data_IF_365364486750
#
_entry.id   IF_365364486750
#
_cell.length_a   1.000
_cell.length_b   1.000
_cell.length_c   1.000
_cell.angle_alpha   90.00
_cell.angle_beta   90.00
_cell.angle_gamma   90.00
#
_symmetry.space_group_name_H-M   'P 1'
#
loop_
_entity.id
_entity.type
_entity.pdbx_description
1 polymer ?
#
# COMPACT_ATOMS: atom_id res chain seq x y z
N UNK A 1 65.86 -22.76 -1.21
CA UNK A 1 64.22 -22.12 -1.45
C UNK A 1 63.90 -22.31 -3.31
N UNK A 2 63.44 -23.37 -3.50
CA UNK A 2 63.08 -24.07 -4.37
C UNK A 2 61.33 -24.14 -4.19
N UNK A 3 60.73 -24.35 -3.63
CA UNK A 3 59.27 -24.78 -3.08
C UNK A 3 58.17 -23.96 -2.46
N UNK A 4 58.56 -22.38 -2.32
CA UNK A 4 57.70 -21.26 -2.46
C UNK A 4 56.97 -21.02 -3.56
N UNK A 5 57.48 -21.06 -4.74
CA UNK A 5 56.58 -20.76 -6.40
C UNK A 5 55.61 -21.89 -6.20
N UNK A 6 55.58 -23.21 -6.03
CA UNK A 6 54.45 -23.71 -5.79
C UNK A 6 53.36 -23.66 -4.75
N UNK A 7 53.47 -23.16 -3.86
CA UNK A 7 52.65 -22.45 -2.66
C UNK A 7 51.98 -21.27 -3.33
N UNK A 8 52.66 -20.14 -3.79
CA UNK A 8 52.40 -19.10 -5.19
C UNK A 8 51.24 -19.57 -5.77
N UNK A 9 51.27 -20.51 -6.77
CA UNK A 9 50.65 -20.95 -7.60
C UNK A 9 49.76 -21.86 -7.25
N UNK A 10 49.70 -22.30 -5.96
CA UNK A 10 48.48 -23.28 -5.25
C UNK A 10 47.40 -21.88 -4.62
N UNK A 11 48.37 -20.67 -4.51
CA UNK A 11 47.30 -19.62 -4.13
C UNK A 11 46.61 -18.92 -4.68
N UNK A 12 47.24 -18.80 -6.63
CA UNK A 12 46.45 -18.25 -6.98
C UNK A 12 45.22 -18.72 -7.97
N UNK A 13 45.31 -20.14 -7.92
CA UNK A 13 44.64 -21.28 -8.49
C UNK A 13 42.81 -20.76 -7.80
N UNK A 14 43.03 -20.50 -5.98
CA UNK A 14 42.31 -20.38 -5.00
C UNK A 14 41.37 -19.08 -5.04
N UNK A 15 41.80 -17.99 -5.36
CA UNK A 15 41.43 -16.86 -5.80
C UNK A 15 40.46 -16.16 -6.71
N UNK A 16 40.57 -17.46 -7.61
CA UNK A 16 39.57 -17.26 -9.02
C UNK A 16 38.11 -18.06 -9.18
N UNK A 17 37.32 -18.25 -7.64
CA UNK A 17 36.01 -18.72 -7.06
C UNK A 17 35.48 -17.37 -6.55
N UNK A 18 35.65 -16.38 -6.57
CA UNK A 18 34.76 -15.45 -5.77
C UNK A 18 34.57 -14.65 -6.77
N UNK A 19 34.37 -14.98 -8.30
CA UNK A 19 33.87 -13.46 -9.27
C UNK A 19 33.17 -15.00 -10.29
N UNK A 20 32.03 -15.22 -9.87
CA UNK A 20 31.10 -16.30 -10.08
C UNK A 20 29.69 -16.17 -9.73
N UNK A 21 28.42 -15.64 -9.99
CA UNK A 21 27.88 -14.21 -10.35
C UNK A 21 27.12 -13.66 -9.61
N UNK A 22 27.25 -12.44 -9.37
CA UNK A 22 25.68 -11.47 -9.04
C UNK A 22 24.99 -11.74 -10.35
N UNK A 23 24.19 -12.67 -10.49
CA UNK A 23 23.51 -12.91 -11.59
C UNK A 23 22.33 -11.41 -11.37
N UNK A 24 22.68 -10.49 -12.73
CA UNK A 24 22.13 -9.59 -12.85
C UNK A 24 20.55 -9.70 -12.71
N UNK A 25 19.52 -9.87 -11.63
CA UNK A 25 18.14 -10.31 -11.75
C UNK A 25 17.79 -9.49 -13.07
N UNK A 26 17.76 -9.80 -14.12
CA UNK A 26 16.57 -9.56 -15.09
C UNK A 26 15.53 -9.81 -15.08
N UNK A 27 15.04 -9.65 -13.53
CA UNK A 27 13.58 -9.32 -13.21
C UNK A 27 12.77 -8.31 -13.95
N UNK A 28 11.36 -8.39 -14.06
CA UNK A 28 11.30 -6.65 -14.83
C UNK A 28 11.05 -6.00 -13.45
N UNK A 29 12.31 -4.78 -13.26
CA UNK A 29 12.32 -3.70 -12.88
C UNK A 29 10.72 -3.18 -13.03
N UNK A 30 9.74 -3.74 -12.29
CA UNK A 30 8.77 -2.61 -12.79
C UNK A 30 8.80 -1.29 -11.94
N UNK A 31 8.66 -0.50 -12.84
CA UNK A 31 8.27 0.92 -11.86
C UNK A 31 7.67 0.95 -10.98
N UNK A 32 7.32 1.46 -9.71
CA UNK A 32 6.52 1.79 -8.91
C UNK A 32 5.64 2.68 -9.35
N UNK A 33 4.29 1.96 -9.49
CA UNK A 33 3.02 2.64 -9.61
C UNK A 33 3.00 4.36 -9.44
N UNK A 34 2.09 5.21 -10.00
CA UNK A 34 1.24 6.08 -9.37
C UNK A 34 0.14 6.59 -9.01
N UNK A 35 -0.30 5.04 -9.41
CA UNK A 35 -1.99 5.21 -8.78
C UNK A 35 -2.07 5.71 -7.10
N UNK A 36 -2.95 6.31 -6.82
CA UNK A 36 -3.47 6.53 -6.10
C UNK A 36 -5.06 6.88 -5.49
N UNK A 37 -5.54 5.73 -6.03
CA UNK A 37 -6.53 6.01 -5.62
C UNK A 37 -7.31 4.88 -4.78
N UNK A 38 -8.17 5.90 -4.00
CA UNK A 38 -9.75 4.84 -3.27
C UNK A 38 -10.55 4.42 -3.84
N UNK A 39 -10.35 2.98 -3.93
CA UNK A 39 -10.95 2.30 -4.50
C UNK A 39 -12.14 1.11 -3.96
N UNK A 40 -12.32 0.75 -2.40
CA UNK A 40 -13.43 0.59 -2.11
C UNK A 40 -13.77 1.34 -0.68
N UNK A 41 -14.41 2.03 -0.29
CA UNK A 41 -14.99 1.92 1.01
C UNK A 41 -16.18 1.64 1.70
N UNK A 42 -16.00 0.62 2.76
CA UNK A 42 -17.41 -0.30 3.19
C UNK A 42 -17.26 -0.43 4.46
N UNK A 43 -18.55 0.14 5.16
CA UNK A 43 -19.20 -0.58 6.48
C UNK A 43 -19.70 -1.15 6.69
N UNK A 44 -18.73 -2.17 7.79
CA UNK A 44 -19.95 -3.61 8.05
C UNK A 44 -20.69 -3.55 9.39
N UNK A 45 -21.83 -3.51 9.42
CA UNK A 45 -22.66 -3.82 10.28
C UNK A 45 -22.85 -4.99 11.18
N UNK A 46 -22.67 -6.01 10.63
CA UNK A 46 -22.16 -7.46 11.38
C UNK A 46 -21.56 -8.35 10.27
N UNK A 47 -20.64 -9.85 10.35
CA UNK A 47 -20.12 -10.86 9.31
C UNK A 47 -20.80 -10.30 8.30
N UNK A 48 -22.06 -10.33 8.13
CA UNK A 48 -23.12 -10.66 6.40
C UNK A 48 -23.87 -9.13 6.05
N UNK A 49 -23.90 -8.32 6.88
CA UNK A 49 -24.83 -6.94 6.60
C UNK A 49 -22.97 -5.86 6.47
N UNK A 50 -23.34 -5.72 5.25
CA UNK A 50 -22.52 -3.95 4.90
C UNK A 50 -23.45 -3.06 3.88
N UNK A 51 -22.03 -2.16 3.94
CA UNK A 51 -22.42 -0.69 3.19
C UNK A 51 -21.37 -0.06 2.56
N UNK A 52 -21.81 -0.17 1.34
CA UNK A 52 -20.56 0.04 0.22
C UNK A 52 -21.01 1.61 -0.37
N UNK A 53 -19.67 2.60 0.06
CA UNK A 53 -19.84 3.65 -0.20
C UNK A 53 -19.40 4.22 -1.85
N UNK A 54 -20.41 5.53 -2.38
CA UNK A 54 -20.13 6.04 -3.53
C UNK A 54 -18.97 6.60 -3.48
N UNK A 55 -17.65 6.31 -4.15
CA UNK A 55 -16.63 6.97 -4.54
C UNK A 55 -16.73 7.84 -6.05
N UNK A 56 -16.29 9.30 -5.95
CA UNK A 56 -16.07 9.88 -7.06
C UNK A 56 -14.61 10.65 -7.10
N UNK A 57 -14.12 9.83 -8.11
CA UNK A 57 -12.59 9.99 -8.72
C UNK A 57 -12.17 11.16 -8.91
N UNK A 58 -12.92 11.92 -9.80
CA UNK A 58 -12.66 13.25 -10.14
C UNK A 58 -12.64 14.33 -9.05
N UNK A 59 -14.20 14.30 -8.60
CA UNK A 59 -14.46 14.83 -7.34
C UNK A 59 -13.28 14.81 -6.10
N UNK A 60 -12.84 13.47 -5.79
CA UNK A 60 -12.04 13.06 -5.12
C UNK A 60 -13.51 13.03 -3.14
N UNK A 61 -14.51 12.43 -3.27
CA UNK A 61 -15.23 12.46 -2.72
C UNK A 61 -16.03 11.06 -2.28
N UNK A 62 -16.48 10.83 -1.38
CA UNK A 62 -16.46 9.03 -0.95
C UNK A 62 -17.76 9.69 -0.23
N UNK A 63 -19.02 9.13 -0.60
CA UNK A 63 -20.64 9.14 0.14
C UNK A 63 -20.89 8.39 0.73
N UNK A 64 -21.20 7.72 1.87
CA UNK A 64 -21.55 6.53 2.46
C UNK A 64 -22.68 6.87 3.22
N UNK A 65 -24.11 6.29 2.91
CA UNK A 65 -25.47 6.00 3.67
C UNK A 65 -25.54 4.98 4.46
N UNK A 66 -25.73 5.24 5.80
CA UNK A 66 -25.83 3.67 6.58
C UNK A 66 -27.41 4.19 7.52
N UNK A 67 -27.81 2.87 8.01
CA UNK A 67 -29.22 2.99 8.78
C UNK A 67 -29.06 3.97 9.70
N UNK A 68 -30.16 4.15 10.20
CA UNK A 68 -30.41 4.91 11.96
C UNK A 68 -29.90 4.16 12.49
N UNK A 69 -29.55 4.33 13.75
CA UNK A 69 -28.46 3.76 15.23
C UNK A 69 -27.41 3.29 15.05
N UNK A 70 -26.50 3.09 13.99
CA UNK A 70 -25.43 2.44 14.04
C UNK A 70 -24.83 4.68 14.49
N UNK A 71 -23.73 3.96 15.41
CA UNK A 71 -23.25 5.13 15.87
C UNK A 71 -21.42 5.61 14.97
N UNK A 72 -21.91 6.94 14.66
CA UNK A 72 -20.89 7.47 13.72
C UNK A 72 -19.59 7.72 14.45
N UNK A 73 -19.70 7.80 15.36
CA UNK A 73 -18.24 8.25 16.54
C UNK A 73 -17.02 6.82 16.32
N UNK A 74 -17.61 5.82 15.96
CA UNK A 74 -16.82 4.73 16.30
C UNK A 74 -16.60 3.62 15.33
N UNK A 75 -16.75 4.19 13.63
CA UNK A 75 -16.69 3.28 12.70
C UNK A 75 -15.44 3.00 12.19
N UNK A 76 -15.26 1.97 11.54
CA UNK A 76 -14.17 0.83 11.25
C UNK A 76 -14.36 0.33 10.07
N UNK A 77 -13.87 1.33 9.07
CA UNK A 77 -14.02 1.16 7.43
C UNK A 77 -13.11 0.06 6.98
N UNK A 78 -13.56 -0.95 6.06
CA UNK A 78 -12.59 -1.53 5.08
C UNK A 78 -12.79 -0.51 3.79
N UNK A 79 -11.56 -0.52 3.82
CA UNK A 79 -10.60 0.28 2.71
C UNK A 79 -9.55 -0.39 1.69
N UNK A 80 -10.03 -0.03 0.44
CA UNK A 80 -8.90 -0.59 -0.63
C UNK A 80 -8.77 0.21 -1.18
N UNK A 81 -7.49 0.31 -1.79
CA UNK A 81 -6.49 1.32 -2.49
C UNK A 81 -5.92 0.90 -3.76
N UNK A 82 -5.54 1.69 -4.45
CA UNK A 82 -4.63 1.69 -5.69
C UNK A 82 -4.15 0.02 -5.27
N UNK A 83 -3.41 -0.66 -6.27
CA UNK A 83 -2.11 -1.89 -6.04
C UNK A 83 -0.80 -0.82 -5.27
N UNK A 84 -0.38 -1.47 -4.15
CA UNK A 84 1.06 -0.97 -3.20
C UNK A 84 0.77 0.20 -2.96
N UNK A 85 -0.61 1.08 -3.20
CA UNK A 85 -0.16 2.45 -2.61
C UNK A 85 -0.57 1.95 -1.26
N UNK A 86 -0.78 3.37 -0.24
CA UNK A 86 -1.30 4.05 1.42
C UNK A 86 -2.04 4.76 1.48
N UNK A 87 -2.99 4.08 2.61
CA UNK A 87 -4.22 5.39 2.99
C UNK A 87 -3.72 5.60 4.74
N UNK A 88 -4.27 6.68 4.19
CA UNK A 88 -3.84 7.35 5.93
C UNK A 88 -5.50 8.24 6.42
N UNK A 89 -6.56 7.79 7.27
CA UNK A 89 -6.34 6.99 8.59
C UNK A 89 -6.51 5.37 7.77
N UNK A 90 -5.66 4.51 8.63
CA UNK A 90 -5.69 2.95 7.83
C UNK A 90 -6.77 2.39 8.00
N UNK A 91 -6.74 1.56 6.93
CA UNK A 91 -8.60 0.76 7.02
C UNK A 91 -8.36 -0.07 8.11
N UNK A 92 -9.35 -0.15 8.69
CA UNK A 92 -9.55 -1.08 10.40
C UNK A 92 -9.45 0.71 11.32
N UNK A 93 -9.24 1.16 10.81
CA UNK A 93 -8.69 2.25 12.07
C UNK A 93 -10.19 2.72 12.80
N UNK A 94 -10.24 2.82 13.71
CA UNK A 94 -11.74 3.44 14.35
C UNK A 94 -11.68 5.20 13.75
N UNK A 95 -12.72 5.86 13.62
CA UNK A 95 -12.61 7.23 13.23
C UNK A 95 -14.50 7.26 13.56
N UNK A 96 -14.49 8.97 13.99
CA UNK A 96 -15.53 9.79 13.93
C UNK A 96 -15.86 10.48 13.00
N UNK A 97 -17.32 10.21 12.39
CA UNK A 97 -17.95 10.58 11.13
C UNK A 97 -19.40 11.48 11.40
N UNK A 98 -19.03 11.82 12.83
CA UNK A 98 -20.26 13.02 12.87
C UNK A 98 -19.99 14.62 12.12
N UNK A 99 -18.57 14.65 11.37
CA UNK A 99 -17.89 15.33 10.19
C UNK A 99 -17.31 14.76 9.31
N UNK A 100 -17.27 15.02 8.40
CA UNK A 100 -16.41 14.78 6.82
C UNK A 100 -14.89 14.21 7.50
N UNK A 101 -14.12 13.27 7.43
CA UNK A 101 -12.85 13.08 7.67
C UNK A 101 -11.95 12.45 6.19
N UNK A 102 -10.90 13.25 6.25
CA UNK A 102 -10.53 13.18 5.25
C UNK A 102 -9.01 12.01 4.73
N UNK A 103 -8.92 11.23 3.95
CA UNK A 103 -8.38 10.19 3.92
C UNK A 103 -7.24 10.57 2.83
N UNK A 104 -6.17 10.47 3.24
CA UNK A 104 -4.96 11.05 2.47
C UNK A 104 -4.50 9.10 1.25
N UNK A 105 -4.80 9.21 0.50
CA UNK A 105 -3.92 7.98 -0.25
C UNK A 105 -2.41 8.39 -1.28
N UNK A 106 -1.51 7.93 -1.19
CA UNK A 106 0.07 8.05 -1.62
C UNK A 106 0.44 6.90 -2.47
N UNK A 107 0.61 7.43 -3.76
CA UNK A 107 1.09 6.40 -4.83
C UNK A 107 2.29 5.29 -4.17
N UNK A 108 2.59 4.54 -4.39
CA UNK A 108 3.59 3.64 -3.99
C UNK A 108 4.89 3.99 -4.58
N UNK A 109 5.25 4.87 -5.59
CA UNK A 109 6.33 5.76 -5.64
C UNK A 109 6.36 6.90 -4.75
N UNK A 110 5.60 7.25 -4.21
CA UNK A 110 5.02 8.42 -3.26
C UNK A 110 4.78 9.54 -3.93
N UNK A 111 5.23 10.00 -5.34
CA UNK A 111 4.44 11.06 -6.50
C UNK A 111 3.71 11.75 -6.41
N UNK A 112 2.32 10.58 -6.31
CA UNK A 112 0.94 11.43 -6.35
C UNK A 112 0.53 11.22 -5.24
N UNK A 113 -0.82 12.07 -4.72
CA UNK A 113 -1.40 11.79 -3.15
C UNK A 113 -2.61 12.66 -3.93
N UNK A 114 -3.67 11.23 -3.42
CA UNK A 114 -5.04 12.10 -3.15
C UNK A 114 -5.57 11.73 -1.93
N UNK A 115 -6.19 12.93 -1.70
CA UNK A 115 -7.13 13.32 -0.68
C UNK A 115 -8.35 13.63 -0.83
N UNK A 116 -9.05 12.02 -0.07
CA UNK A 116 -10.52 12.09 -0.56
C UNK A 116 -11.64 12.16 0.59
N UNK A 117 -12.21 13.45 0.15
CA UNK A 117 -13.70 13.67 1.98
C UNK A 117 -14.32 12.78 2.07
N UNK A 118 -14.39 11.99 2.99
CA UNK A 118 -15.38 10.85 3.43
C UNK A 118 -16.66 11.54 4.16
N UNK A 119 -17.96 11.62 3.97
CA UNK A 119 -19.10 11.92 4.26
C UNK A 119 -20.34 10.47 4.87
N UNK A 120 -20.26 10.80 5.80
CA UNK A 120 -21.47 9.39 6.18
C UNK A 120 -22.44 9.98 6.47
N UNK A 121 -23.60 9.88 5.89
CA UNK A 121 -25.04 10.05 6.08
C UNK A 121 -26.11 9.26 6.27
N UNK A 122 -27.21 9.36 6.96
CA UNK A 122 -28.39 8.65 7.44
C UNK A 122 -28.77 8.12 6.49
#
# INVERSE_FOLDING_TARGET
>A
MRNMKKYIYLFIMLVCIMSSCTRPEDGLVIPPSINANLTRFRVYQNQNIYFDATIDQEAHTVSLTIPEGIDKTTIRPEIIVSEGAVVTPASGAMQDFTNPVEYTVVSPNGETTNVYTVTVNY
#
